data_IF_810106141912
#
_entry.id   IF_810106141912
#
_cell.length_a   1.000
_cell.length_b   1.000
_cell.length_c   1.000
_cell.angle_alpha   90.00
_cell.angle_beta   90.00
_cell.angle_gamma   90.00
#
_symmetry.space_group_name_H-M   'P 1'
#
loop_
_entity.id
_entity.type
_entity.pdbx_description
1 polymer ?
#
# COMPACT_ATOMS: atom_id res chain seq x y z
N UNK A 1 12.47 -27.78 -21.23
CA UNK A 1 13.45 -26.70 -20.04
C UNK A 1 12.53 -26.44 -18.97
N UNK A 2 12.73 -26.21 -17.70
CA UNK A 2 11.57 -25.92 -16.82
C UNK A 2 11.98 -24.50 -16.87
N UNK A 3 11.61 -23.24 -17.08
CA UNK A 3 12.08 -22.27 -16.79
C UNK A 3 11.86 -22.05 -15.53
N UNK A 4 13.00 -21.31 -14.61
CA UNK A 4 13.03 -20.89 -13.33
C UNK A 4 12.15 -19.69 -13.29
N UNK A 5 11.14 -19.22 -12.82
CA UNK A 5 10.80 -18.36 -12.54
C UNK A 5 11.67 -17.25 -11.82
N UNK A 6 11.63 -15.50 -12.71
CA UNK A 6 13.02 -14.91 -12.16
C UNK A 6 12.22 -14.21 -10.50
N UNK A 7 13.21 -13.74 -10.11
CA UNK A 7 12.83 -13.52 -8.42
C UNK A 7 12.16 -12.24 -8.46
N UNK A 8 12.00 -11.44 -9.49
CA UNK A 8 10.82 -10.73 -9.41
C UNK A 8 9.66 -11.38 -9.69
N UNK A 9 9.14 -12.32 -9.74
CA UNK A 9 7.48 -12.89 -9.80
C UNK A 9 7.58 -13.62 -8.51
N UNK A 10 8.17 -14.44 -7.78
CA UNK A 10 7.79 -14.04 -6.56
C UNK A 10 7.77 -13.30 -5.11
N UNK A 11 8.34 -12.39 -5.50
CA UNK A 11 8.17 -10.82 -4.99
C UNK A 11 6.77 -9.90 -4.52
N UNK A 12 6.31 -10.40 -6.10
CA UNK A 12 4.93 -9.66 -6.59
C UNK A 12 3.51 -10.01 -5.61
N UNK A 13 3.90 -11.34 -5.30
CA UNK A 13 2.96 -12.10 -4.20
C UNK A 13 3.06 -11.84 -2.63
N UNK A 14 4.45 -11.32 -2.39
CA UNK A 14 4.75 -10.64 -0.99
C UNK A 14 4.09 -9.26 -0.87
N UNK A 15 4.12 -8.16 -2.01
CA UNK A 15 4.27 -6.61 -1.79
C UNK A 15 2.27 -6.75 -1.07
N UNK A 16 1.78 -7.66 -2.31
CA UNK A 16 0.29 -7.49 -2.77
C UNK A 16 -0.18 -8.05 -1.23
N UNK A 17 0.62 -8.82 -0.44
CA UNK A 17 -0.07 -9.35 1.06
C UNK A 17 0.14 -8.05 1.95
N UNK A 18 1.14 -7.48 1.77
CA UNK A 18 1.21 -6.22 3.12
C UNK A 18 0.16 -5.17 2.47
N UNK A 19 0.05 -5.07 1.21
CA UNK A 19 -0.88 -3.96 0.65
C UNK A 19 -2.44 -4.34 0.56
N UNK A 20 -2.67 -5.16 0.90
CA UNK A 20 -3.68 -5.53 0.32
C UNK A 20 -4.65 -6.09 1.74
N UNK A 21 -4.09 -5.50 3.30
CA UNK A 21 -4.92 -4.85 3.91
C UNK A 21 -5.78 -3.81 3.48
N UNK A 22 -6.20 -2.94 2.41
CA UNK A 22 -6.18 -1.40 2.13
C UNK A 22 -7.35 -1.57 1.07
N UNK A 23 -7.77 -2.93 0.48
CA UNK A 23 -9.04 -2.69 -0.59
C UNK A 23 -9.88 -3.57 -0.33
N UNK A 24 -10.87 -3.70 0.01
CA UNK A 24 -12.12 -4.98 -0.22
C UNK A 24 -13.44 -4.14 0.39
N UNK A 25 -13.84 -3.03 -0.16
CA UNK A 25 -15.23 -2.65 -0.38
C UNK A 25 -15.48 -2.10 -1.56
N UNK A 26 -16.12 -3.08 -2.68
CA UNK A 26 -17.17 -2.25 -3.50
C UNK A 26 -16.97 -3.59 -4.57
N UNK A 27 -18.02 -4.37 -4.22
CA UNK A 27 -18.65 -5.29 -5.42
C UNK A 27 -19.57 -6.27 -4.71
N UNK A 28 -20.70 -5.44 -4.40
CA UNK A 28 -21.91 -6.13 -4.72
C UNK A 28 -22.86 -5.33 -5.56
N UNK A 29 -22.89 -6.11 -6.75
CA UNK A 29 -23.91 -5.91 -7.68
C UNK A 29 -24.45 -7.14 -8.76
N UNK A 30 -25.21 -7.28 -7.63
CA UNK A 30 -26.82 -8.32 -7.98
C UNK A 30 -27.69 -7.60 -8.32
N UNK A 31 -28.28 -7.14 -9.96
CA UNK A 31 -29.80 -6.55 -10.23
C UNK A 31 -30.70 -7.27 -9.88
N UNK A 32 -31.27 -6.17 -8.48
CA UNK A 32 -32.90 -6.64 -8.20
C UNK A 32 -32.71 -6.50 -6.53
N UNK A 33 -32.29 -5.11 -6.27
CA UNK A 33 -32.95 -4.66 -4.74
C UNK A 33 -33.87 -3.57 -5.31
N UNK A 34 -34.78 -3.95 -4.96
CA UNK A 34 -35.89 -2.94 -4.97
C UNK A 34 -35.74 -1.88 -3.93
N UNK A 35 -35.77 -0.24 -3.66
CA UNK A 35 -35.05 0.35 -2.85
C UNK A 35 -36.50 0.30 -1.68
N UNK A 36 -36.86 -0.04 -0.62
CA UNK A 36 -37.79 -0.25 0.39
C UNK A 36 -37.20 1.22 1.41
N UNK A 37 -37.89 2.05 1.06
CA UNK A 37 -37.71 3.15 2.57
C UNK A 37 -37.63 2.56 3.69
N UNK A 38 -36.42 2.64 4.13
CA UNK A 38 -36.46 2.15 5.57
C UNK A 38 -36.94 3.18 6.61
N UNK A 39 -38.12 3.33 7.37
CA UNK A 39 -38.40 3.49 8.09
C UNK A 39 -37.50 3.46 9.27
N UNK A 40 -37.70 4.72 10.38
CA UNK A 40 -37.16 4.69 11.26
C UNK A 40 -37.92 3.64 12.21
N UNK A 41 -37.18 2.62 12.34
CA UNK A 41 -37.41 1.80 13.14
C UNK A 41 -36.74 2.19 14.38
N UNK A 42 -37.61 2.27 15.86
CA UNK A 42 -37.28 3.24 16.79
C UNK A 42 -37.01 1.64 17.37
N UNK A 43 -35.63 1.21 17.45
CA UNK A 43 -35.58 -0.32 18.61
C UNK A 43 -34.63 0.48 20.04
N UNK A 44 -36.08 0.51 20.53
CA UNK A 44 -35.84 0.46 21.69
C UNK A 44 -36.65 -1.46 22.24
N UNK A 45 -35.62 -2.27 21.61
CA UNK A 45 -36.08 -3.33 21.96
C UNK A 45 -35.04 -3.56 23.43
N UNK A 46 -35.23 -3.86 24.25
CA UNK A 46 -34.49 -4.48 25.26
C UNK A 46 -34.12 -5.42 24.79
N UNK A 47 -33.03 -5.71 24.97
CA UNK A 47 -32.35 -7.37 24.63
C UNK A 47 -32.23 -7.70 26.13
N UNK A 48 -33.18 -8.59 26.08
CA UNK A 48 -33.25 -10.00 27.09
C UNK A 48 -31.85 -10.14 27.23
N UNK A 49 -30.87 -10.05 28.07
CA UNK A 49 -29.83 -10.81 28.84
C UNK A 49 -30.14 -12.50 28.70
N UNK A 50 -30.88 -13.05 27.94
CA UNK A 50 -30.79 -14.55 27.57
C UNK A 50 -29.57 -15.08 28.24
N UNK A 51 -29.24 -15.96 29.02
CA UNK A 51 -27.91 -15.99 29.67
C UNK A 51 -27.57 -17.72 28.93
N UNK A 52 -27.42 -17.43 27.70
CA UNK A 52 -25.99 -18.08 27.23
C UNK A 52 -24.79 -17.42 27.69
N UNK A 53 -24.38 -18.25 29.06
CA UNK A 53 -23.09 -17.83 29.66
C UNK A 53 -22.20 -18.95 28.60
N UNK A 54 -22.19 -18.32 27.16
CA UNK A 54 -20.72 -19.33 26.90
C UNK A 54 -19.63 -19.00 27.44
N UNK A 55 -18.88 -19.67 27.97
CA UNK A 55 -17.16 -19.18 28.81
C UNK A 55 -16.67 -18.88 27.76
N UNK A 56 -16.56 -17.62 27.32
CA UNK A 56 -15.91 -16.89 26.30
C UNK A 56 -13.94 -17.95 26.52
N UNK A 57 -13.31 -18.62 25.70
CA UNK A 57 -12.61 -19.02 25.96
C UNK A 57 -11.13 -18.64 25.92
N UNK A 58 -10.39 -18.99 26.83
CA UNK A 58 -8.90 -17.78 26.71
C UNK A 58 -8.12 -18.16 25.57
N UNK A 59 -7.26 -16.78 25.47
CA UNK A 59 -6.93 -16.38 24.07
C UNK A 59 -6.04 -17.28 23.88
N UNK A 60 -5.57 -18.45 24.75
CA UNK A 60 -4.14 -19.33 24.59
C UNK A 60 -4.90 -20.23 23.79
N UNK A 61 -6.27 -20.83 24.22
CA UNK A 61 -6.93 -21.94 23.43
C UNK A 61 -7.25 -21.43 21.69
N UNK A 62 -7.09 -20.09 21.65
CA UNK A 62 -6.84 -20.03 20.01
C UNK A 62 -6.63 -20.98 19.14
N UNK A 63 -6.54 -21.98 18.28
CA UNK A 63 -5.92 -23.11 17.75
C UNK A 63 -4.76 -22.15 16.59
N UNK A 64 -4.04 -22.72 16.38
CA UNK A 64 -2.91 -22.23 15.85
C UNK A 64 -0.91 -22.90 16.27
N UNK A 65 0.34 -22.98 15.60
CA UNK A 65 1.24 -23.59 15.77
C UNK A 65 1.82 -23.53 17.37
N UNK A 66 2.07 -24.36 17.81
CA UNK A 66 2.80 -24.03 19.16
C UNK A 66 4.15 -23.81 19.05
N UNK A 67 4.49 -22.36 20.31
CA UNK A 67 5.88 -22.08 19.91
C UNK A 67 6.26 -22.78 21.09
N UNK A 68 8.31 -22.85 20.20
CA UNK A 68 8.81 -23.56 21.03
C UNK A 68 9.56 -22.79 22.45
N UNK A 69 10.13 -22.85 23.74
CA UNK A 69 10.93 -22.82 24.44
C UNK A 69 11.91 -21.06 24.00
N UNK A 70 11.74 -19.74 24.33
CA UNK A 70 12.80 -18.86 23.82
C UNK A 70 12.47 -18.33 22.73
N UNK A 71 12.75 -18.99 21.56
CA UNK A 71 12.77 -18.73 19.67
C UNK A 71 11.22 -18.46 19.34
N UNK A 72 10.30 -19.20 20.18
CA UNK A 72 8.47 -19.06 19.62
C UNK A 72 8.13 -19.59 18.80
N UNK A 73 7.54 -19.40 17.48
CA UNK A 73 7.34 -19.87 15.91
C UNK A 73 8.33 -19.80 14.78
N UNK A 74 9.16 -18.44 15.29
CA UNK A 74 10.27 -18.17 14.47
C UNK A 74 11.14 -19.22 13.97
N UNK A 75 11.30 -19.79 14.59
CA UNK A 75 12.41 -21.18 13.94
C UNK A 75 11.54 -21.69 12.61
N UNK A 76 9.96 -21.84 12.56
CA UNK A 76 9.29 -22.37 11.31
C UNK A 76 9.19 -21.83 9.95
N UNK A 77 10.40 -20.45 10.37
CA UNK A 77 10.81 -19.78 8.89
C UNK A 77 12.32 -20.09 8.34
N UNK A 78 13.23 -20.82 9.54
CA UNK A 78 14.77 -20.57 9.19
C UNK A 78 14.77 -21.77 8.21
N UNK A 79 15.71 -21.21 7.44
CA UNK A 79 16.50 -22.17 6.32
C UNK A 79 16.93 -24.01 6.31
N UNK A 80 16.14 -24.47 5.57
CA UNK A 80 16.56 -26.20 5.88
C UNK A 80 15.38 -26.83 6.95
N UNK A 81 14.79 -25.93 8.14
CA UNK A 81 14.29 -26.60 9.10
C UNK A 81 13.07 -26.26 9.04
N UNK A 82 12.67 -25.03 8.89
CA UNK A 82 11.83 -24.25 8.79
C UNK A 82 10.47 -24.76 7.77
N UNK A 83 9.41 -25.62 8.42
CA UNK A 83 7.99 -25.89 7.79
C UNK A 83 7.29 -25.09 6.69
N UNK A 84 7.70 -23.51 6.92
CA UNK A 84 6.93 -22.15 6.58
C UNK A 84 8.39 -21.84 5.17
N UNK A 85 9.55 -22.21 5.45
CA UNK A 85 10.51 -21.40 4.74
C UNK A 85 10.13 -21.51 3.57
N UNK A 86 11.04 -20.31 3.07
CA UNK A 86 10.47 -20.11 1.70
C UNK A 86 8.88 -20.05 0.75
N UNK A 87 7.71 -20.31 1.81
CA UNK A 87 6.83 -19.96 1.31
C UNK A 87 6.53 -18.68 0.78
N UNK A 88 5.67 -18.08 -0.05
CA UNK A 88 4.56 -17.42 -0.19
C UNK A 88 3.56 -16.88 0.78
N UNK A 89 3.39 -15.72 1.10
CA UNK A 89 2.67 -15.22 1.77
C UNK A 89 1.07 -15.64 1.78
N UNK A 90 0.73 -15.75 0.76
CA UNK A 90 -0.68 -16.32 0.51
C UNK A 90 -0.85 -18.14 0.32
N UNK A 91 0.54 -19.08 0.25
CA UNK A 91 0.32 -20.41 0.83
C UNK A 91 1.02 -20.57 2.39
N UNK A 92 1.67 -19.79 2.61
CA UNK A 92 1.77 -19.70 3.84
C UNK A 92 0.08 -19.45 4.74
N UNK A 93 -1.10 -18.75 4.35
CA UNK A 93 -1.73 -18.48 4.88
C UNK A 93 -3.15 -19.28 4.78
N UNK A 94 -2.65 -20.01 3.47
CA UNK A 94 -3.85 -21.50 3.14
C UNK A 94 -3.18 -22.61 4.11
N UNK A 95 -1.64 -23.29 4.05
CA UNK A 95 -1.06 -23.87 4.67
C UNK A 95 -1.72 -23.76 6.28
N UNK A 96 -1.70 -22.47 6.21
CA UNK A 96 -1.87 -22.47 8.27
C UNK A 96 -3.91 -22.27 8.38
N UNK A 97 -4.07 -21.75 7.32
CA UNK A 97 -5.97 -22.19 7.46
C UNK A 97 -6.88 -23.49 7.23
N UNK A 98 -5.82 -24.28 6.49
CA UNK A 98 -6.39 -25.78 5.95
C UNK A 98 -5.72 -26.67 7.43
N UNK A 99 -4.67 -25.99 8.42
CA UNK A 99 -4.49 -26.46 9.45
C UNK A 99 -4.81 -26.50 10.85
N UNK A 100 -5.20 -25.12 11.14
CA UNK A 100 -5.74 -24.74 11.95
C UNK A 100 -7.15 -24.31 12.19
N UNK A 101 -7.79 -23.73 10.87
CA UNK A 101 -9.06 -23.59 10.81
C UNK A 101 -9.04 -22.19 10.65
N UNK A 102 -10.70 -21.10 10.61
CA UNK A 102 -10.77 -20.01 10.62
C UNK A 102 -10.27 -18.93 11.31
N UNK A 103 -9.74 -19.36 12.69
CA UNK A 103 -9.04 -18.39 13.49
C UNK A 103 -7.96 -19.01 13.79
N UNK A 104 -6.36 -18.63 13.58
CA UNK A 104 -5.29 -18.69 13.81
C UNK A 104 -3.95 -17.33 14.68
N UNK A 105 -3.96 -18.47 15.78
CA UNK A 105 -3.06 -17.88 16.83
C UNK A 105 -1.44 -18.27 16.15
N UNK A 106 -0.51 -17.21 16.53
CA UNK A 106 0.40 -17.04 15.60
C UNK A 106 1.22 -15.93 17.03
N UNK A 107 2.24 -17.14 17.52
CA UNK A 107 3.15 -15.82 18.86
C UNK A 107 4.75 -16.23 18.97
N UNK A 108 5.40 -16.07 19.39
CA UNK A 108 6.24 -15.90 20.08
C UNK A 108 7.88 -15.91 18.36
N UNK A 109 7.51 -14.62 18.32
CA UNK A 109 8.40 -13.46 17.41
C UNK A 109 8.84 -12.37 18.33
N UNK A 110 10.17 -12.71 18.61
CA UNK A 110 10.88 -11.53 19.62
C UNK A 110 10.72 -10.11 18.75
N UNK A 111 10.10 -9.09 19.57
CA UNK A 111 9.94 -7.98 19.42
C UNK A 111 8.24 -7.29 18.80
N UNK A 112 7.75 -8.65 18.81
CA UNK A 112 6.31 -8.71 18.07
C UNK A 112 5.26 -9.13 19.06
N UNK A 113 4.30 -8.44 18.73
CA UNK A 113 2.91 -8.90 19.24
C UNK A 113 1.98 -10.22 18.54
N UNK A 114 1.61 -10.80 19.97
CA UNK A 114 1.00 -12.22 19.26
C UNK A 114 0.10 -11.81 18.09
N UNK A 115 -0.25 -12.38 16.76
CA UNK A 115 -0.90 -12.31 15.72
C UNK A 115 -1.95 -12.81 15.99
N UNK A 116 -3.27 -12.58 15.55
CA UNK A 116 -4.39 -13.30 15.22
C UNK A 116 -4.72 -13.40 13.80
N UNK A 117 -4.85 -14.47 12.87
CA UNK A 117 -5.15 -14.21 11.94
C UNK A 117 -6.95 -14.68 11.45
N UNK A 118 -7.86 -14.41 10.67
CA UNK A 118 -9.19 -14.72 10.78
C UNK A 118 -9.61 -14.82 9.71
N UNK A 119 -10.26 -16.04 9.12
CA UNK A 119 -10.54 -16.14 7.50
C UNK A 119 -12.03 -15.96 6.28
N UNK A 120 -12.74 -15.62 8.04
CA UNK A 120 -14.08 -15.05 8.06
C UNK A 120 -14.47 -14.00 7.58
N UNK A 121 -15.08 -13.61 6.60
CA UNK A 121 -15.96 -12.46 6.39
C UNK A 121 -16.26 -11.81 7.86
N UNK A 122 -17.16 -12.74 8.66
CA UNK A 122 -17.69 -11.91 9.48
C UNK A 122 -16.97 -11.46 10.92
N UNK A 123 -15.76 -12.01 11.17
CA UNK A 123 -15.01 -11.84 12.17
C UNK A 123 -14.29 -10.55 12.29
N UNK A 124 -13.85 -10.43 10.48
CA UNK A 124 -13.36 -8.94 9.91
C UNK A 124 -14.26 -8.07 10.22
N UNK A 125 -15.96 -8.32 9.58
CA UNK A 125 -17.06 -7.23 10.30
C UNK A 125 -16.73 -7.13 11.23
N UNK A 126 -16.54 -8.20 12.60
CA UNK A 126 -16.87 -7.54 14.28
C UNK A 126 -15.60 -7.23 14.67
N UNK A 127 -14.56 -7.47 13.90
CA UNK A 127 -12.95 -6.02 14.09
C UNK A 127 -13.24 -4.69 14.12
N UNK A 128 -13.91 -4.68 12.66
CA UNK A 128 -13.98 -3.19 12.28
C UNK A 128 -15.18 -2.85 13.14
N UNK A 129 -16.40 -3.23 13.40
CA UNK A 129 -17.07 -2.63 13.96
C UNK A 129 -16.63 -2.16 15.39
N UNK A 130 -15.78 -2.87 15.82
CA UNK A 130 -15.06 -2.74 17.25
C UNK A 130 -13.91 -1.78 16.91
N UNK A 131 -13.51 -1.26 16.10
CA UNK A 131 -12.18 -0.33 15.97
C UNK A 131 -12.43 0.89 17.04
N UNK A 132 -11.20 1.31 17.20
CA UNK A 132 -11.03 3.06 18.19
C UNK A 132 -11.01 3.87 17.01
N UNK A 133 -11.42 5.40 17.39
CA UNK A 133 -11.33 5.92 16.52
C UNK A 133 -10.14 6.50 15.93
N UNK A 134 -8.68 5.97 16.98
CA UNK A 134 -7.25 5.79 15.99
C UNK A 134 -7.21 4.59 16.17
N UNK A 135 -7.27 3.94 14.34
CA UNK A 135 -6.59 2.46 14.17
C UNK A 135 -5.27 3.10 14.26
N UNK A 136 -4.65 1.29 14.93
CA UNK A 136 -3.13 1.12 14.57
C UNK A 136 -2.75 0.18 14.24
N UNK A 137 -2.35 0.34 12.88
CA UNK A 137 -1.28 -0.83 11.86
C UNK A 137 -0.08 -0.80 12.76
N UNK A 138 -0.06 -2.38 13.14
CA UNK A 138 1.93 -2.36 12.98
C UNK A 138 1.93 -2.67 11.34
N UNK A 139 2.71 -1.18 11.11
CA UNK A 139 2.50 -0.38 10.05
C UNK A 139 4.42 -0.96 9.32
N UNK A 140 5.14 0.03 8.62
CA UNK A 140 6.27 -0.36 8.14
C UNK A 140 7.70 0.14 9.33
N UNK A 141 7.77 -0.36 10.31
CA UNK A 141 9.01 -0.17 11.34
C UNK A 141 10.14 0.54 10.60
N UNK A 142 10.26 -0.10 9.44
CA UNK A 142 11.55 0.17 8.43
C UNK A 142 11.58 1.36 8.03
N UNK A 143 10.45 2.19 7.29
CA UNK A 143 9.92 3.03 7.15
C UNK A 143 10.05 4.32 8.04
N UNK A 144 8.98 3.81 9.58
CA UNK A 144 9.04 4.80 10.27
C UNK A 144 10.41 5.33 11.06
N UNK A 145 11.71 4.08 11.08
CA UNK A 145 12.57 4.58 11.83
C UNK A 145 13.83 5.06 10.74
N UNK A 146 12.98 4.97 9.44
CA UNK A 146 13.77 5.67 8.41
C UNK A 146 13.47 8.04 9.07
N UNK A 147 12.14 7.71 9.07
CA UNK A 147 11.47 9.15 8.91
C UNK A 147 11.59 9.69 10.67
N UNK A 148 12.15 9.28 11.52
CA UNK A 148 11.48 9.39 13.25
C UNK A 148 13.33 9.31 13.91
N UNK A 149 14.36 8.52 12.92
CA UNK A 149 15.61 8.43 13.30
C UNK A 149 16.63 9.34 12.21
N UNK A 150 16.54 8.44 11.26
CA UNK A 150 17.42 8.47 9.82
C UNK A 150 17.55 9.81 9.20
N UNK A 151 16.73 10.39 9.01
CA UNK A 151 16.06 11.47 8.54
C UNK A 151 14.62 12.58 9.50
N UNK A 152 15.59 11.90 10.76
CA UNK A 152 14.75 13.21 11.91
C UNK A 152 14.90 14.64 10.98
N UNK A 153 15.89 15.06 10.90
CA UNK A 153 16.35 16.41 10.10
C UNK A 153 15.56 16.77 9.11
N UNK A 154 14.89 15.81 8.67
CA UNK A 154 13.87 16.71 7.43
C UNK A 154 12.34 16.31 7.56
N UNK A 155 12.13 15.34 8.30
CA UNK A 155 10.82 14.93 8.77
C UNK A 155 10.17 15.68 10.20
N UNK A 156 11.67 15.91 11.36
CA UNK A 156 11.07 16.50 12.53
C UNK A 156 10.09 15.69 13.07
N UNK A 157 8.76 16.06 13.59
CA UNK A 157 7.88 15.69 14.12
C UNK A 157 6.45 14.69 13.39
N UNK A 158 6.89 15.13 12.17
CA UNK A 158 5.91 14.73 10.95
C UNK A 158 5.72 13.95 10.35
N UNK A 159 5.56 12.14 10.58
CA UNK A 159 5.83 10.67 9.71
C UNK A 159 4.74 10.70 8.43
N UNK A 160 3.58 11.34 8.07
CA UNK A 160 2.64 11.33 7.32
C UNK A 160 1.83 10.36 7.44
N UNK A 161 0.97 9.96 6.56
CA UNK A 161 -0.10 9.09 6.82
C UNK A 161 0.31 7.42 6.99
N UNK A 162 1.43 7.07 6.24
CA UNK A 162 1.67 6.06 6.64
C UNK A 162 2.28 5.23 7.65
N UNK A 163 2.82 6.24 8.66
CA UNK A 163 3.79 5.51 9.52
C UNK A 163 3.48 6.62 11.15
N UNK A 164 2.36 7.59 10.86
CA UNK A 164 1.64 8.00 12.08
C UNK A 164 0.68 7.14 12.96
N UNK A 165 0.70 7.00 14.16
CA UNK A 165 -0.83 6.47 14.57
C UNK A 165 -1.31 7.53 15.98
N UNK A 166 -2.54 6.76 16.03
CA UNK A 166 -3.31 7.80 17.09
C UNK A 166 -3.50 9.34 16.73
N UNK A 167 -3.38 9.94 17.34
CA UNK A 167 -4.17 11.48 16.94
C UNK A 167 -3.21 12.03 15.85
N UNK A 168 -1.70 11.88 15.99
CA UNK A 168 -0.82 12.50 15.16
C UNK A 168 -1.21 12.15 13.61
N UNK A 169 -1.44 10.41 13.36
CA UNK A 169 -2.26 10.11 12.29
C UNK A 169 -3.46 10.68 12.07
N UNK A 170 -4.06 11.03 12.89
CA UNK A 170 -5.97 11.45 12.75
C UNK A 170 -5.33 12.99 12.01
N UNK A 171 -4.67 13.59 12.53
CA UNK A 171 -4.42 14.78 12.37
C UNK A 171 -3.91 15.11 10.57
N UNK A 172 -2.83 14.34 10.23
CA UNK A 172 -2.38 14.20 9.50
C UNK A 172 -3.63 13.39 7.83
N UNK A 173 -4.53 12.58 8.71
CA UNK A 173 -5.31 11.87 7.75
C UNK A 173 -6.89 12.95 7.37
N UNK A 174 -6.90 13.61 8.71
CA UNK A 174 -7.78 14.63 8.07
C UNK A 174 -7.31 15.63 7.08
N UNK A 175 -5.77 16.14 6.95
CA UNK A 175 -5.25 17.31 6.38
C UNK A 175 -5.69 16.28 4.59
N UNK A 176 -5.41 15.45 5.20
CA UNK A 176 -5.06 14.68 2.73
C UNK A 176 -6.62 14.39 2.83
N UNK A 177 -7.69 13.83 3.77
CA UNK A 177 -8.83 12.91 3.31
C UNK A 177 -9.83 13.96 2.14
N UNK A 178 -9.75 15.32 2.67
CA UNK A 178 -10.73 16.25 2.31
C UNK A 178 -10.08 16.62 0.74
N UNK A 179 -9.23 16.91 0.37
CA UNK A 179 -8.86 16.93 -1.08
C UNK A 179 -8.62 15.54 -1.72
N UNK A 180 -8.35 14.48 -0.88
CA UNK A 180 -7.94 13.16 -2.07
C UNK A 180 -9.39 12.62 -2.17
N UNK A 181 -10.22 11.95 -0.80
CA UNK A 181 -11.06 11.16 -0.99
C UNK A 181 -12.31 11.89 -1.28
N UNK A 182 -12.74 13.03 -1.40
CA UNK A 182 -13.77 13.33 -1.87
C UNK A 182 -14.08 13.39 -2.84
N UNK A 183 -15.60 12.44 -3.41
CA UNK A 183 -15.76 12.34 -4.89
C UNK A 183 -15.56 13.18 -5.60
N UNK A 184 -16.65 14.71 -5.21
CA UNK A 184 -16.16 15.91 -6.38
C UNK A 184 -14.95 15.97 -6.49
N UNK A 185 -14.06 15.86 -6.08
CA UNK A 185 -12.22 16.29 -6.32
C UNK A 185 -11.80 15.02 -7.37
N UNK A 186 -12.27 13.74 -6.66
CA UNK A 186 -11.78 13.01 -7.64
C UNK A 186 -12.13 12.73 -9.52
N UNK A 187 -13.64 13.59 -9.29
CA UNK A 187 -13.86 13.47 -10.67
C UNK A 187 -13.44 14.26 -11.52
N UNK A 188 -12.62 15.71 -11.07
CA UNK A 188 -11.95 16.44 -11.40
C UNK A 188 -10.55 15.63 -12.69
N UNK A 189 -9.94 14.63 -12.15
CA UNK A 189 -9.00 13.83 -12.49
C UNK A 189 -9.64 12.61 -13.42
N UNK A 190 -10.49 12.49 -13.89
CA UNK A 190 -10.91 12.13 -14.89
C UNK A 190 -10.97 11.56 -15.98
N UNK A 191 -10.86 13.24 -16.66
CA UNK A 191 -10.45 13.71 -17.99
C UNK A 191 -8.85 13.57 -17.96
N UNK A 192 -8.04 13.86 -17.32
CA UNK A 192 -6.66 13.94 -17.41
C UNK A 192 -5.93 12.57 -17.09
N UNK A 193 -7.04 11.48 -16.11
CA UNK A 193 -6.33 9.94 -16.35
C UNK A 193 -6.86 9.25 -17.45
N UNK A 194 -7.65 9.28 -18.15
CA UNK A 194 -8.32 9.34 -19.14
C UNK A 194 -7.38 9.46 -20.35
N UNK A 195 -6.76 10.83 -20.68
CA UNK A 195 -5.79 11.22 -21.77
C UNK A 195 -4.39 10.60 -20.86
N UNK A 196 -3.85 10.33 -19.93
CA UNK A 196 -2.66 9.63 -19.58
C UNK A 196 -2.54 7.82 -20.32
N UNK A 197 -4.16 7.49 -20.17
CA UNK A 197 -4.84 6.03 -20.46
C UNK A 197 -4.48 5.91 -21.80
N UNK A 198 -5.07 6.98 -22.59
CA UNK A 198 -5.20 6.94 -24.08
C UNK A 198 -3.79 7.31 -24.46
N UNK A 199 -3.07 7.99 -24.12
CA UNK A 199 -1.46 7.78 -24.42
C UNK A 199 -0.69 7.24 -24.11
N UNK A 200 -1.23 5.82 -23.09
CA UNK A 200 -0.54 4.45 -22.83
C UNK A 200 -1.08 3.45 -24.05
N UNK A 201 -2.36 3.61 -24.15
CA UNK A 201 -2.85 2.56 -25.07
C UNK A 201 -2.38 2.90 -26.71
N UNK A 202 -1.86 4.36 -27.07
CA UNK A 202 -1.48 4.43 -28.15
C UNK A 202 0.13 3.98 -28.07
N UNK A 203 1.17 4.15 -26.97
CA UNK A 203 2.19 3.41 -26.69
C UNK A 203 2.22 1.95 -26.86
N UNK A 204 0.85 1.09 -26.32
CA UNK A 204 0.99 -0.16 -26.61
C UNK A 204 0.61 -0.62 -27.82
N UNK A 205 0.21 0.01 -29.01
CA UNK A 205 0.29 0.01 -30.46
C UNK A 205 0.94 -0.28 -30.39
N UNK A 206 2.24 1.01 -30.84
CA UNK A 206 3.61 0.90 -31.06
C UNK A 206 4.56 -0.34 -30.13
N UNK A 207 4.13 -0.73 -29.22
CA UNK A 207 5.36 -1.52 -28.94
C UNK A 207 5.43 -3.06 -28.74
N UNK A 208 3.97 -3.47 -29.56
CA UNK A 208 3.56 -4.67 -30.51
C UNK A 208 4.66 -5.55 -31.16
N UNK A 209 4.64 -6.43 -31.20
CA UNK A 209 5.78 -6.88 -31.74
C UNK A 209 4.93 -7.58 -32.75
N UNK A 210 5.57 -7.83 -34.58
CA UNK A 210 5.02 -8.40 -35.63
C UNK A 210 3.29 -9.49 -35.38
N UNK A 211 3.67 -10.24 -34.34
CA UNK A 211 2.69 -10.96 -33.63
C UNK A 211 1.90 -10.70 -33.06
N UNK A 212 1.71 -9.28 -32.76
CA UNK A 212 0.76 -8.28 -31.68
C UNK A 212 0.97 -8.53 -30.21
N UNK A 213 1.50 -8.93 -29.98
CA UNK A 213 2.33 -9.66 -28.79
C UNK A 213 3.21 -8.18 -27.84
N UNK A 214 2.86 -8.00 -26.31
CA UNK A 214 3.37 -6.88 -26.11
C UNK A 214 5.30 -7.92 -25.27
N UNK A 215 5.38 -6.70 -25.14
CA UNK A 215 7.27 -6.87 -24.75
C UNK A 215 7.22 -7.82 -23.50
N UNK A 216 8.17 -8.65 -22.95
CA UNK A 216 8.04 -9.49 -21.68
C UNK A 216 8.70 -8.65 -20.41
N UNK A 217 8.69 -7.94 -20.77
CA UNK A 217 8.49 -6.55 -19.59
C UNK A 217 7.54 -5.41 -19.85
N UNK A 218 6.26 -5.95 -20.39
CA UNK A 218 4.66 -4.97 -20.07
C UNK A 218 4.83 -4.37 -18.89
N UNK A 219 5.34 -5.29 -17.62
CA UNK A 219 4.66 -4.79 -16.26
C UNK A 219 5.90 -3.62 -16.12
N UNK A 220 6.52 -3.00 -17.04
CA UNK A 220 7.07 -1.96 -16.73
C UNK A 220 6.47 -0.37 -17.47
N UNK A 221 5.63 -1.22 -18.49
CA UNK A 221 4.92 -0.14 -19.44
C UNK A 221 3.85 0.47 -18.30
N UNK A 222 3.06 -0.70 -17.74
CA UNK A 222 2.25 -0.55 -16.51
C UNK A 222 2.85 0.83 -15.19
N UNK A 223 4.22 0.38 -15.00
CA UNK A 223 4.58 1.26 -13.79
C UNK A 223 4.42 3.06 -14.48
N UNK A 224 5.21 3.07 -15.84
CA UNK A 224 5.12 4.24 -16.50
C UNK A 224 3.89 4.54 -16.29
N UNK A 225 2.84 4.26 -16.85
CA UNK A 225 1.15 4.82 -16.77
C UNK A 225 0.94 4.98 -15.65
N UNK A 226 1.26 4.03 -14.10
CA UNK A 226 0.79 4.58 -13.06
C UNK A 226 1.47 5.59 -12.34
N UNK A 227 3.14 5.75 -12.85
CA UNK A 227 3.83 7.14 -12.55
C UNK A 227 2.94 8.06 -13.43
N UNK A 228 2.86 8.22 -14.27
CA UNK A 228 2.51 9.55 -15.02
C UNK A 228 1.00 9.69 -14.54
N UNK A 229 -0.08 8.36 -14.35
CA UNK A 229 -1.18 8.51 -13.56
C UNK A 229 -1.03 9.66 -12.06
N UNK A 230 -0.33 8.83 -11.45
CA UNK A 230 0.13 9.15 -9.69
C UNK A 230 0.15 10.93 -9.86
N UNK A 231 1.34 11.02 -10.35
CA UNK A 231 2.19 12.12 -10.36
C UNK A 231 1.12 13.05 -11.10
N UNK A 232 0.64 13.45 -11.93
CA UNK A 232 -0.76 14.50 -12.48
C UNK A 232 -1.55 14.58 -11.06
N UNK A 233 -2.02 13.44 -10.40
CA UNK A 233 -2.77 13.68 -9.47
C UNK A 233 -1.93 14.51 -8.21
N UNK A 234 -0.74 14.11 -7.93
CA UNK A 234 -0.18 14.34 -6.64
C UNK A 234 0.78 15.54 -6.94
N UNK A 235 1.27 16.11 -7.80
CA UNK A 235 1.94 16.87 -8.40
C UNK A 235 1.77 18.19 -9.34
N UNK A 236 0.18 17.81 -9.97
CA UNK A 236 -0.38 18.34 -11.39
C UNK A 236 1.07 18.56 -12.44
N UNK A 237 1.54 17.38 -12.60
CA UNK A 237 2.43 17.43 -13.88
C UNK A 237 2.52 16.10 -14.51
N UNK A 238 2.75 16.22 -16.03
CA UNK A 238 3.03 15.49 -16.34
C UNK A 238 4.45 15.36 -16.46
N UNK A 239 4.79 13.69 -16.41
CA UNK A 239 6.63 13.44 -16.48
C UNK A 239 7.04 12.92 -17.15
N UNK A 240 6.19 12.73 -18.77
CA UNK A 240 6.76 11.71 -19.87
C UNK A 240 7.09 11.01 -20.07
N UNK A 241 6.55 9.72 -18.26
CA UNK A 241 7.03 8.55 -18.87
C UNK A 241 6.36 7.90 -19.84
N UNK A 242 5.69 8.46 -20.70
CA UNK A 242 4.87 7.52 -22.13
C UNK A 242 5.94 7.57 -23.37
N UNK A 243 6.91 8.74 -23.00
CA UNK A 243 7.53 9.05 -24.65
C UNK A 243 8.10 8.29 -25.23
N UNK A 244 7.88 7.89 -26.27
CA UNK A 244 8.82 7.09 -26.94
C UNK A 244 10.28 7.33 -26.61
N UNK A 245 11.02 5.82 -26.78
CA UNK A 245 12.51 6.03 -26.59
C UNK A 245 12.71 6.73 -25.17
N UNK A 246 11.97 6.58 -23.94
CA UNK A 246 12.41 7.06 -22.67
C UNK A 246 14.00 6.09 -22.58
N UNK A 247 15.37 6.89 -21.52
CA UNK A 247 16.32 6.31 -21.70
C UNK A 247 15.81 5.85 -20.20
N UNK A 248 17.08 4.66 -20.00
CA UNK A 248 17.01 4.28 -18.55
C UNK A 248 17.59 4.83 -17.53
N UNK A 249 17.99 6.18 -17.94
CA UNK A 249 18.69 7.01 -17.05
C UNK A 249 17.93 8.02 -16.55
N UNK A 250 16.69 8.36 -17.36
CA UNK A 250 15.66 9.59 -17.00
C UNK A 250 14.54 9.15 -16.02
N UNK A 251 15.00 10.44 -15.26
CA UNK A 251 13.55 10.81 -13.84
C UNK A 251 12.79 9.90 -14.03
N UNK A 252 11.93 9.85 -14.84
CA UNK A 252 10.89 8.59 -14.34
C UNK A 252 11.57 7.67 -14.54
N UNK A 253 12.06 6.89 -15.54
CA UNK A 253 12.84 5.24 -15.12
C UNK A 253 13.43 5.87 -13.53
N UNK A 254 14.00 6.20 -13.35
CA UNK A 254 14.73 6.22 -11.80
C UNK A 254 13.63 5.93 -10.63
N UNK A 255 12.74 6.70 -10.52
CA UNK A 255 11.51 6.87 -9.58
C UNK A 255 10.46 5.27 -9.50
N UNK A 256 10.37 4.78 -11.33
CA UNK A 256 10.14 3.49 -10.98
C UNK A 256 10.68 2.66 -10.23
N UNK A 257 12.44 2.61 -10.45
CA UNK A 257 13.31 1.54 -9.55
C UNK A 257 13.59 1.90 -8.89
N UNK A 258 13.15 2.87 -8.45
CA UNK A 258 13.67 3.50 -6.88
C UNK A 258 11.97 2.96 -6.14
N UNK A 259 11.01 2.55 -6.77
CA UNK A 259 9.94 2.41 -5.50
C UNK A 259 10.66 0.82 -6.11
N UNK A 260 10.56 0.12 -6.87
CA UNK A 260 11.33 -1.21 -6.91
C UNK A 260 12.30 -1.41 -5.82
N UNK A 261 13.28 -0.97 -5.96
CA UNK A 261 14.20 -1.24 -4.72
C UNK A 261 13.54 -1.04 -3.05
N UNK A 262 12.65 0.32 -2.81
CA UNK A 262 12.16 0.63 -1.94
C UNK A 262 11.42 -0.86 -1.70
N UNK A 263 10.31 -0.85 -2.45
CA UNK A 263 9.55 -2.54 -2.14
C UNK A 263 9.90 -3.66 -2.12
N UNK A 264 11.23 -3.98 -2.46
CA UNK A 264 11.76 -4.99 -2.42
C UNK A 264 12.65 -4.87 -0.85
N UNK A 265 13.41 -4.00 -0.41
CA UNK A 265 13.75 -4.35 0.70
C UNK A 265 12.71 -3.90 1.81
N UNK A 266 11.43 -3.22 1.96
CA UNK A 266 10.78 -2.91 2.70
C UNK A 266 10.29 -4.20 3.25
N UNK A 267 10.40 -5.46 2.63
CA UNK A 267 10.21 -6.60 2.74
C UNK A 267 11.24 -7.89 3.78
N UNK A 268 12.11 -7.21 3.01
CA UNK A 268 13.16 -8.03 3.94
C UNK A 268 13.40 -7.32 5.12
N UNK A 269 13.50 -5.80 5.20
CA UNK A 269 13.73 -5.00 6.38
C UNK A 269 12.76 -5.35 7.50
N UNK A 270 10.99 -5.54 6.85
CA UNK A 270 10.37 -5.91 7.87
C UNK A 270 10.14 -6.84 8.29
N UNK A 271 10.00 -8.46 7.64
CA UNK A 271 10.32 -9.69 8.26
C UNK A 271 11.61 -10.03 8.94
N UNK A 272 12.49 -9.60 8.60
CA UNK A 272 13.77 -10.08 9.33
C UNK A 272 14.05 -9.39 10.81
N UNK A 273 14.83 -10.21 11.44
CA UNK A 273 15.59 -9.49 12.91
C UNK A 273 15.65 -8.20 12.36
N UNK A 274 15.21 -7.02 13.10
CA UNK A 274 15.42 -5.71 13.11
C UNK A 274 16.65 -5.45 13.61
N UNK A 275 18.26 -6.22 12.81
CA UNK A 275 19.49 -6.02 12.93
C UNK A 275 19.83 -4.47 12.52
N UNK A 276 19.13 -4.37 11.20
CA UNK A 276 19.44 -2.66 10.78
C UNK A 276 19.11 -1.42 11.64
N UNK A 277 18.67 -1.32 12.77
CA UNK A 277 18.22 -0.60 13.87
C UNK A 277 19.92 -0.42 14.59
N UNK A 278 20.84 -1.37 14.76
CA UNK A 278 21.91 -1.62 15.27
C UNK A 278 23.06 -1.51 14.17
N UNK A 279 22.70 -1.93 13.05
CA UNK A 279 24.18 -1.35 12.21
C UNK A 279 23.55 -1.38 11.00
N UNK A 280 24.07 -0.53 9.76
CA UNK A 280 23.69 0.14 8.41
C UNK A 280 24.01 -1.22 7.47
N UNK A 281 22.92 -2.32 7.57
CA UNK A 281 22.73 -3.30 6.80
C UNK A 281 23.05 -3.03 5.15
N UNK A 282 23.36 -3.84 4.13
CA UNK A 282 23.14 -3.42 2.96
C UNK A 282 21.86 -3.18 2.31
N UNK A 283 21.21 -3.91 2.49
CA UNK A 283 19.37 -3.84 3.00
C UNK A 283 19.04 -2.21 3.26
N UNK A 284 19.74 -2.11 4.11
CA UNK A 284 19.29 -0.77 4.81
C UNK A 284 19.65 0.42 4.30
N UNK A 285 20.99 0.42 3.49
CA UNK A 285 21.60 0.91 2.88
C UNK A 285 21.21 1.49 1.89
N UNK A 286 20.76 0.48 0.83
CA UNK A 286 19.66 0.72 -0.43
C UNK A 286 18.44 1.56 -0.06
N UNK A 287 17.87 0.59 0.79
CA UNK A 287 16.36 1.40 1.48
C UNK A 287 16.60 2.97 1.39
N UNK A 288 17.94 3.27 2.01
CA UNK A 288 17.54 4.71 2.73
C UNK A 288 17.85 5.52 1.12
N UNK A 289 18.78 5.52 0.19
CA UNK A 289 19.01 5.80 -0.50
C UNK A 289 18.05 5.98 -1.79
N UNK A 290 16.85 4.83 -1.85
CA UNK A 290 16.07 5.12 -2.36
C UNK A 290 15.22 6.12 -1.79
N UNK A 291 14.75 6.03 -0.68
CA UNK A 291 13.83 6.87 0.37
C UNK A 291 14.04 8.26 -0.04
N UNK A 292 15.69 8.45 0.01
CA UNK A 292 16.60 9.60 -0.18
C UNK A 292 16.08 10.44 -1.47
N UNK A 293 16.75 9.52 -2.64
CA UNK A 293 16.05 9.97 -4.15
C UNK A 293 14.67 10.72 -3.85
N UNK A 294 13.59 9.46 -3.09
CA UNK A 294 12.31 10.25 -3.10
C UNK A 294 11.99 11.82 -2.77
N UNK A 295 12.95 11.71 -1.49
CA UNK A 295 13.00 13.18 -0.62
C UNK A 295 13.35 14.30 -2.03
N UNK A 296 14.17 14.05 -2.46
CA UNK A 296 14.46 15.16 -3.51
C UNK A 296 13.59 15.35 -4.59
N UNK A 297 12.97 14.06 -5.44
CA UNK A 297 12.41 14.22 -6.56
C UNK A 297 10.99 15.15 -5.96
N UNK A 298 10.24 14.77 -4.77
CA UNK A 298 9.56 15.29 -4.01
C UNK A 298 9.58 16.99 -3.79
N UNK A 299 10.69 17.06 -3.13
CA UNK A 299 11.00 18.73 -2.83
C UNK A 299 11.12 19.09 -4.26
N UNK A 300 11.31 19.14 -5.29
CA UNK A 300 11.72 19.48 -6.65
C UNK A 300 10.16 19.80 -7.26
N UNK A 301 9.40 19.10 -7.09
CA UNK A 301 8.20 19.35 -7.70
C UNK A 301 7.02 19.67 -7.05
N UNK A 302 7.38 19.73 -5.72
CA UNK A 302 6.59 20.58 -4.73
C UNK A 302 6.79 21.84 -4.96
N UNK A 303 8.07 22.06 -5.37
CA UNK A 303 8.87 23.50 -5.05
C UNK A 303 7.97 23.78 -6.76
N UNK A 304 7.91 23.15 -7.42
CA UNK A 304 8.04 23.61 -8.65
C UNK A 304 6.35 23.85 -8.70
N UNK A 305 5.38 23.68 -8.08
CA UNK A 305 3.99 23.01 -8.14
C UNK A 305 3.42 25.05 -7.08
N UNK A 306 4.28 25.20 -6.43
CA UNK A 306 4.10 26.61 -5.49
C UNK A 306 4.81 27.90 -6.44
N UNK A 307 5.73 27.83 -7.38
CA UNK A 307 6.04 28.45 -8.22
C UNK A 307 4.81 28.88 -9.08
N UNK A 308 4.35 28.00 -9.48
CA UNK A 308 3.26 27.86 -10.85
C UNK A 308 2.06 28.15 -10.45
N UNK A 309 1.81 28.12 -9.16
CA UNK A 309 0.83 28.69 -8.12
C UNK A 309 0.39 30.27 -8.08
N UNK A 310 2.06 30.54 -7.66
CA UNK A 310 2.16 32.12 -7.67
C UNK A 310 1.79 32.95 -8.91
N UNK A 311 2.81 31.94 -9.78
CA UNK A 311 2.46 32.80 -11.11
C UNK A 311 1.50 32.90 -11.95
N UNK A 312 0.13 32.13 -11.24
CA UNK A 312 -1.08 31.80 -12.62
C UNK A 312 -2.01 32.83 -12.28
N UNK A 313 -2.50 33.13 -13.36
CA UNK A 313 -3.52 34.63 -13.84
C UNK A 313 -4.65 33.92 -14.00
N UNK A 314 -4.97 32.42 -14.13
CA UNK A 314 -6.14 32.17 -14.25
C UNK A 314 -7.13 31.29 -13.39
N UNK A 315 -8.65 31.50 -13.30
CA UNK A 315 -9.29 30.56 -12.37
C UNK A 315 -9.62 29.48 -12.56
N UNK A 316 -9.06 28.47 -12.10
CA UNK A 316 -9.45 26.90 -12.46
C UNK A 316 -9.62 26.49 -11.19
N UNK A 317 -9.92 25.01 -11.33
CA UNK A 317 -10.65 24.44 -10.13
C UNK A 317 -8.75 23.85 -9.39
N UNK A 318 -8.80 24.06 -8.15
CA UNK A 318 -7.53 23.73 -7.13
C UNK A 318 -7.19 22.20 -7.72
N UNK A 319 -5.66 21.30 -7.91
CA UNK A 319 -5.71 20.50 -7.54
C UNK A 319 -5.17 20.04 -6.34
N UNK A 320 -5.30 18.75 -6.36
CA UNK A 320 -4.51 18.01 -4.83
C UNK A 320 -3.79 18.58 -4.38
N UNK A 321 -2.67 18.81 -4.83
CA UNK A 321 -1.62 19.54 -4.40
C UNK A 321 -1.79 20.88 -3.68
N UNK A 322 -2.25 21.46 -4.80
CA UNK A 322 -2.68 23.15 -4.01
C UNK A 322 -3.72 23.06 -3.38
N UNK A 323 -4.88 22.40 -3.04
CA UNK A 323 -5.31 22.06 -1.93
C UNK A 323 -4.78 21.64 -0.96
N UNK A 324 -3.58 20.52 -0.83
CA UNK A 324 -2.96 20.36 0.69
C UNK A 324 -2.17 21.23 0.97
N UNK A 325 -1.28 22.57 0.14
CA UNK A 325 -0.96 23.59 0.38
C UNK A 325 -1.31 24.97 1.14
N UNK A 326 -2.98 25.13 0.86
CA UNK A 326 -3.54 25.61 1.27
C UNK A 326 -4.56 25.54 2.35
N UNK A 327 -4.28 24.08 3.09
CA UNK A 327 -4.60 23.14 4.58
C UNK A 327 -3.20 22.83 5.38
N UNK A 328 -2.40 22.94 4.82
CA UNK A 328 -1.07 22.49 5.74
C UNK A 328 -0.03 23.05 4.86
N UNK A 329 1.36 22.99 6.25
CA UNK A 329 2.52 23.32 5.92
C UNK A 329 3.16 22.71 4.66
N UNK A 330 4.03 23.23 4.04
CA UNK A 330 4.87 22.68 2.42
C UNK A 330 5.71 21.32 2.46
N UNK A 331 5.69 21.33 3.92
CA UNK A 331 6.43 19.86 4.17
C UNK A 331 5.59 19.05 4.36
N UNK A 332 4.45 19.18 5.14
CA UNK A 332 3.38 18.16 5.23
C UNK A 332 3.06 17.72 4.11
N UNK A 333 2.39 18.74 2.86
CA UNK A 333 2.72 18.69 1.69
C UNK A 333 3.59 17.66 0.40
N UNK A 334 4.53 18.06 0.83
CA UNK A 334 5.61 16.77 0.35
C UNK A 334 5.80 15.88 0.96
N UNK A 335 5.69 15.33 2.34
CA UNK A 335 5.30 13.94 2.88
C UNK A 335 3.76 13.55 1.82
N UNK A 336 2.82 14.27 2.35
CA UNK A 336 1.92 13.56 1.44
C UNK A 336 2.07 13.23 -0.33
N UNK A 337 2.57 14.30 -1.03
CA UNK A 337 2.75 13.55 -2.19
C UNK A 337 3.97 12.22 -2.52
N UNK A 338 4.90 12.28 -1.20
CA UNK A 338 5.86 11.25 -1.35
C UNK A 338 4.61 10.15 -1.01
N UNK A 339 3.89 9.55 -0.21
CA UNK A 339 3.06 8.83 0.47
C UNK A 339 2.34 8.54 -0.71
N UNK A 340 1.77 9.36 -1.51
CA UNK A 340 0.82 9.58 -2.82
C UNK A 340 1.63 8.29 -3.94
N UNK A 341 2.79 8.75 -4.02
CA UNK A 341 3.39 7.87 -5.13
C UNK A 341 4.17 6.90 -5.05
N UNK A 342 4.59 6.82 -3.31
CA UNK A 342 4.91 5.56 -2.84
C UNK A 342 3.43 4.07 -3.06
N UNK A 343 2.33 5.02 -2.69
CA UNK A 343 1.05 3.52 -2.71
C UNK A 343 0.92 3.57 -4.03
N UNK A 344 0.92 4.53 -4.78
CA UNK A 344 0.31 4.83 -6.09
C UNK A 344 1.06 4.00 -7.63
N UNK A 345 2.15 4.22 -7.69
CA UNK A 345 3.17 3.32 -8.71
C UNK A 345 2.62 1.98 -8.54
N UNK A 346 3.30 1.26 -7.45
CA UNK A 346 3.51 -0.34 -7.22
C UNK A 346 1.69 -0.55 -7.56
N UNK A 347 1.24 -0.47 -6.68
CA UNK A 347 -0.10 -1.24 -6.60
C UNK A 347 -1.04 -1.05 -7.54
N UNK A 348 -1.50 -0.26 -7.99
CA UNK A 348 -2.35 0.10 -9.20
C UNK A 348 -1.40 -0.63 -10.22
N UNK A 349 -0.36 -0.63 -10.53
CA UNK A 349 0.13 -1.29 -12.08
C UNK A 349 0.01 -2.99 -11.43
N UNK A 350 0.44 -3.47 -10.70
CA UNK A 350 -0.06 -4.61 -10.06
C UNK A 350 -1.43 -5.14 -10.16
N UNK A 351 -2.11 -4.50 -10.01
CA UNK A 351 -3.76 -4.57 -9.83
C UNK A 351 -3.98 -4.45 -11.27
N UNK A 352 -3.70 -4.00 -11.60
CA UNK A 352 -4.58 -3.84 -13.52
C UNK A 352 -3.61 -5.10 -14.21
N UNK A 353 -2.50 -5.40 -13.83
CA UNK A 353 -1.80 -6.42 -14.67
C UNK A 353 -2.46 -7.68 -14.10
N UNK A 354 -2.75 -7.67 -12.66
CA UNK A 354 -3.80 -9.05 -12.70
C UNK A 354 -4.80 -8.83 -13.31
N UNK A 355 -5.38 -7.89 -13.05
CA UNK A 355 -6.95 -7.80 -13.96
C UNK A 355 -6.98 -7.80 -15.36
N UNK A 356 -5.70 -7.52 -16.29
CA UNK A 356 -5.87 -8.25 -17.07
C UNK A 356 -5.34 -9.67 -17.40
N UNK A 357 -4.28 -9.80 -16.90
CA UNK A 357 -4.51 -11.55 -16.29
C UNK A 357 -5.63 -12.33 -16.70
N UNK A 358 -6.19 -12.11 -15.52
CA UNK A 358 -7.51 -12.27 -15.07
C UNK A 358 -8.57 -12.25 -16.44
N UNK A 359 -8.81 -12.13 -17.35
CA UNK A 359 -9.64 -11.26 -18.53
C UNK A 359 -9.43 -12.35 -19.84
N UNK A 360 -7.76 -12.96 -19.76
CA UNK A 360 -7.36 -13.29 -20.87
C UNK A 360 -6.94 -15.15 -20.78
N UNK A 361 -6.64 -15.64 -19.43
CA UNK A 361 -6.38 -16.19 -18.76
C UNK A 361 -7.93 -17.34 -17.46
#
# INVERSE_FOLDING_TARGET
>A
MAVIPSPRTSMAKGIIALLQQQVQLSKCQQPNCSFHTVKSLNMAETVSAESATTRVRPFHEIPGPKPFPIIGNMWRFFPYIGEYHGMGVLDFHKAVNEKYGDIVRLVGFPGRKAMVFVYRPEEAEITFRNEGPWPIRNGMPSLEYYRKVTRKDFYEDGGGVLTEHGEKWMEARSKANQPMLQPRISKQYIRPIAGVTQDFVDRTRTLRNEKLEMPDDFINELFKWSLESIAYVALDKRLGCLVPNLSADSEPQRIINAVGVFFENLFYLEVGPPIWKLYPTATWKKFVKALDFFIEVSVKYVEEAIRHVQERKEDREPSVLERLLARSDKKSAIIMAQDMIFGGVDTVSNGIFIAINDIFY
#
